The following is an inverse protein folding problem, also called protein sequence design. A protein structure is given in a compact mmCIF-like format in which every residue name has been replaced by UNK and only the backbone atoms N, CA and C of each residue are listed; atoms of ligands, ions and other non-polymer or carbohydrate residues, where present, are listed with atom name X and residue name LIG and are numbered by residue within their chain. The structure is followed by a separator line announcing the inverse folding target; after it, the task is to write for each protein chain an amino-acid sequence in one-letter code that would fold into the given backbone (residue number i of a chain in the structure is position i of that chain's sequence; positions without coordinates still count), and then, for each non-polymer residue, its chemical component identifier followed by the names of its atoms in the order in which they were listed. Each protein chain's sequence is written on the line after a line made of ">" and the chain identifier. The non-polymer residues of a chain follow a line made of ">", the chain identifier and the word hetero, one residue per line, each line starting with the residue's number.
data_IF_631257409776
#
_entry.id   IF_631257409776
#
_cell.length_a   1.000
_cell.length_b   1.000
_cell.length_c   1.000
_cell.angle_alpha   90.00
_cell.angle_beta   90.00
_cell.angle_gamma   90.00
#
_symmetry.space_group_name_H-M   'P 1'
#
loop_
_entity.id
_entity.type
_entity.pdbx_description
1 polymer ?
#
# COMPACT_ATOMS: atom_id res chain seq x y z
N UNK A 1 -8.85 28.66 25.71
CA UNK A 1 -7.26 29.12 26.79
C UNK A 1 -6.42 28.35 25.86
N UNK A 2 -5.53 28.61 24.97
CA UNK A 2 -4.21 28.12 24.65
C UNK A 2 -3.14 28.20 25.72
N UNK A 3 -2.48 27.56 25.44
CA UNK A 3 -0.53 27.80 26.39
C UNK A 3 0.06 26.76 25.21
N UNK A 4 0.64 27.55 23.84
CA UNK A 4 1.62 26.64 23.62
C UNK A 4 3.01 27.11 23.80
N UNK A 5 4.39 25.92 24.32
CA UNK A 5 5.65 26.44 24.25
C UNK A 5 6.20 25.40 23.73
N UNK A 6 7.21 26.40 22.02
CA UNK A 6 7.84 26.26 21.57
C UNK A 6 9.79 26.45 21.99
N UNK A 7 10.63 26.59 21.62
CA UNK A 7 11.89 25.74 21.67
C UNK A 7 12.63 26.44 22.50
N UNK A 8 13.58 25.34 22.96
CA UNK A 8 15.08 25.99 23.44
C UNK A 8 16.34 25.49 22.62
N UNK A 9 16.99 26.46 21.85
CA UNK A 9 17.95 26.26 21.03
C UNK A 9 19.23 26.85 22.12
N UNK A 10 20.26 26.33 21.72
CA UNK A 10 21.93 26.87 22.29
C UNK A 10 22.92 27.16 21.32
N UNK A 11 23.42 28.01 21.77
CA UNK A 11 24.41 28.16 21.09
C UNK A 11 25.35 29.26 21.80
N UNK A 12 26.60 28.76 21.76
CA UNK A 12 28.02 29.68 22.09
C UNK A 12 29.52 28.70 21.69
N UNK A 13 30.91 28.93 21.88
CA UNK A 13 31.08 30.21 21.45
C UNK A 13 32.33 29.85 20.00
N UNK A 14 32.44 31.31 19.87
CA UNK A 14 33.94 31.15 18.97
C UNK A 14 35.18 31.58 19.95
N UNK A 15 36.08 30.83 19.25
CA UNK A 15 37.08 31.57 20.14
C UNK A 15 38.36 31.21 18.40
N UNK A 16 38.90 32.10 18.52
CA UNK A 16 39.81 32.95 16.84
C UNK A 16 41.74 32.61 17.96
N UNK A 17 42.60 31.47 17.26
CA UNK A 17 44.22 32.12 17.98
C UNK A 17 44.68 31.48 16.05
N UNK A 18 45.67 32.25 15.82
CA UNK A 18 46.56 32.40 14.53
C UNK A 18 47.32 31.75 13.98
N UNK A 19 47.20 31.77 12.60
CA UNK A 19 49.10 31.14 12.01
C UNK A 19 49.80 30.47 12.23
N UNK A 20 50.26 29.83 11.51
CA UNK A 20 51.62 29.83 10.65
C UNK A 20 51.55 28.45 9.67
N UNK A 21 52.65 28.66 8.89
CA UNK A 21 53.13 28.42 7.65
C UNK A 21 53.07 27.12 6.89
N UNK A 22 52.99 26.96 5.21
CA UNK A 22 53.48 25.87 4.50
C UNK A 22 53.93 24.56 4.81
N UNK A 23 53.32 23.31 3.89
CA UNK A 23 53.96 22.77 2.91
C UNK A 23 53.36 21.92 2.20
N UNK A 24 53.45 21.86 0.57
CA UNK A 24 52.94 21.17 -0.20
C UNK A 24 53.37 19.66 -0.11
N UNK A 25 52.07 18.72 -0.87
CA UNK A 25 52.27 17.50 -1.42
C UNK A 25 51.10 17.21 -1.91
N UNK A 26 51.14 17.38 -3.83
CA UNK A 26 50.38 16.35 -4.53
C UNK A 26 49.07 15.65 -4.46
N UNK A 27 47.98 15.80 -4.69
CA UNK A 27 47.02 15.04 -4.86
C UNK A 27 46.92 13.98 -6.14
N UNK A 28 46.67 12.73 -5.82
CA UNK A 28 46.56 11.79 -6.80
C UNK A 28 44.77 11.73 -6.79
N UNK A 29 44.49 11.55 -8.46
CA UNK A 29 43.43 11.98 -8.69
C UNK A 29 42.99 10.18 -8.34
N UNK A 30 41.95 9.80 -7.68
CA UNK A 30 41.22 8.67 -7.58
C UNK A 30 39.97 8.51 -8.35
N UNK A 31 39.67 8.01 -9.90
CA UNK A 31 38.55 7.97 -10.79
C UNK A 31 37.80 6.95 -9.25
N UNK A 32 36.61 7.47 -8.83
CA UNK A 32 36.03 6.31 -8.16
C UNK A 32 34.76 5.77 -9.36
N UNK A 33 34.91 4.62 -9.59
CA UNK A 33 33.79 4.13 -10.27
C UNK A 33 32.40 3.76 -9.70
N UNK A 34 31.65 3.96 -10.31
CA UNK A 34 30.21 4.38 -9.57
C UNK A 34 29.37 3.25 -9.98
N UNK A 35 29.03 2.63 -8.81
CA UNK A 35 27.85 1.30 -8.79
C UNK A 35 27.04 2.12 -9.20
N UNK A 36 26.15 1.48 -9.97
CA UNK A 36 24.57 1.68 -9.87
C UNK A 36 23.58 1.71 -7.95
N UNK A 37 23.47 2.76 -8.22
CA UNK A 37 22.81 3.65 -6.85
C UNK A 37 21.50 2.55 -5.79
N UNK A 38 21.88 1.78 -5.59
CA UNK A 38 20.96 0.61 -4.68
C UNK A 38 20.20 2.08 -3.79
N UNK A 39 18.93 2.21 -4.05
CA UNK A 39 17.60 2.63 -3.72
C UNK A 39 18.13 2.49 -2.08
N UNK A 40 17.88 3.57 -1.16
CA UNK A 40 17.63 3.47 0.28
C UNK A 40 16.52 2.92 0.63
N UNK A 41 16.66 1.93 1.71
CA UNK A 41 15.85 0.72 2.30
C UNK A 41 14.07 1.44 2.02
N UNK A 42 13.93 2.57 2.27
CA UNK A 42 13.18 3.86 3.22
C UNK A 42 12.06 3.76 2.02
N UNK A 43 12.83 3.80 0.14
CA UNK A 43 12.27 4.21 -0.57
C UNK A 43 11.68 2.73 -1.37
N UNK A 44 12.70 1.94 -1.32
CA UNK A 44 12.02 1.09 -1.77
C UNK A 44 11.42 -0.33 -1.22
N UNK A 45 10.70 -0.23 0.13
CA UNK A 45 9.68 -0.77 1.06
C UNK A 45 8.65 0.09 1.03
N UNK A 46 7.30 0.56 1.00
CA UNK A 46 6.03 0.75 1.28
C UNK A 46 4.94 0.07 1.92
N UNK A 47 4.39 0.52 2.83
CA UNK A 47 3.27 0.33 3.63
C UNK A 47 1.91 0.31 2.46
N UNK A 48 1.32 -0.71 2.58
CA UNK A 48 0.46 -0.84 1.72
C UNK A 48 -0.84 -1.30 2.62
N UNK A 49 -0.78 -1.56 3.70
CA UNK A 49 -1.90 -2.43 4.68
C UNK A 49 -1.87 -1.50 5.52
N UNK A 50 -2.76 -1.69 6.53
CA UNK A 50 -2.79 -2.03 8.11
C UNK A 50 -1.38 -2.38 8.81
N UNK A 51 -0.73 -3.37 8.10
CA UNK A 51 0.48 -4.12 8.65
C UNK A 51 1.45 -3.50 8.18
N UNK A 52 2.29 -3.49 9.45
CA UNK A 52 3.56 -2.52 9.11
C UNK A 52 4.98 -3.12 9.19
N UNK A 53 5.09 -4.63 9.69
CA UNK A 53 6.48 -5.32 9.83
C UNK A 53 6.93 -5.61 8.28
N UNK A 54 8.01 -6.12 8.27
CA UNK A 54 8.46 -6.16 6.65
C UNK A 54 8.43 -7.25 5.95
N UNK A 55 7.30 -8.01 6.19
CA UNK A 55 7.31 -9.55 5.29
C UNK A 55 5.30 -8.69 4.77
N UNK A 56 5.09 -7.34 5.32
CA UNK A 56 3.64 -7.08 4.65
C UNK A 56 4.15 -5.78 4.18
N UNK A 57 4.96 -5.49 3.91
CA UNK A 57 6.00 -4.32 3.11
C UNK A 57 6.02 -4.77 1.53
N UNK A 58 4.86 -3.62 0.54
CA UNK A 58 5.63 -3.97 -0.77
C UNK A 58 6.71 -3.20 -1.20
N UNK A 59 7.46 -4.32 -1.81
CA UNK A 59 8.67 -3.73 -2.15
C UNK A 59 8.87 -3.45 -3.93
N UNK A 60 8.51 -2.19 -4.16
CA UNK A 60 8.86 -1.37 -5.16
C UNK A 60 9.40 -1.61 -6.45
N UNK A 61 10.71 -2.59 -6.41
CA UNK A 61 11.70 -2.93 -7.23
C UNK A 61 11.65 -4.32 -7.64
N UNK A 62 10.02 -4.95 -7.19
CA UNK A 62 9.75 -6.05 -7.75
C UNK A 62 8.40 -5.78 -8.81
N UNK A 63 8.35 -4.78 -8.96
CA UNK A 63 7.35 -3.92 -10.00
C UNK A 63 7.65 -3.36 -10.89
N UNK A 64 6.88 -3.29 -12.12
CA UNK A 64 6.94 -2.37 -13.05
C UNK A 64 6.41 -0.81 -13.14
N UNK A 65 6.91 0.14 -13.77
CA UNK A 65 7.02 1.74 -13.90
C UNK A 65 5.00 1.73 -12.93
N UNK A 66 4.04 1.34 -13.83
CA UNK A 66 2.71 1.75 -13.85
C UNK A 66 2.33 0.97 -12.85
N UNK A 67 2.83 -0.02 -12.15
CA UNK A 67 2.03 -0.55 -11.30
C UNK A 67 3.01 0.04 -10.12
N UNK A 68 4.25 0.53 -10.16
CA UNK A 68 4.64 1.16 -8.83
C UNK A 68 4.26 2.59 -8.60
N UNK A 69 3.23 3.48 -9.38
CA UNK A 69 2.71 4.59 -9.60
C UNK A 69 1.40 4.56 -8.98
N UNK A 70 1.17 3.50 -9.15
CA UNK A 70 -0.24 2.74 -8.55
C UNK A 70 -0.21 2.65 -7.32
N UNK A 71 0.19 1.88 -6.86
CA UNK A 71 1.04 1.02 -5.55
C UNK A 71 1.55 2.69 -4.84
N UNK A 72 2.15 3.29 -4.83
CA UNK A 72 2.49 4.38 -4.37
C UNK A 72 0.91 5.40 -4.09
N UNK A 73 0.25 5.92 -5.51
CA UNK A 73 -0.92 6.36 -5.71
C UNK A 73 -1.48 6.29 -3.95
N UNK A 74 -1.96 4.70 -4.03
CA UNK A 74 -3.12 3.77 -3.10
C UNK A 74 -2.34 4.02 -1.96
N UNK A 75 -1.65 4.30 -1.52
CA UNK A 75 -0.95 5.08 0.13
C UNK A 75 -1.86 5.81 0.48
N UNK A 76 -2.67 6.73 -0.37
CA UNK A 76 -3.37 7.68 -0.14
C UNK A 76 -5.35 6.91 -0.03
N UNK A 77 -5.49 5.71 -0.30
CA UNK A 77 -6.37 5.04 -0.38
C UNK A 77 -7.48 5.71 0.98
N UNK A 78 -8.73 5.91 1.06
CA UNK A 78 -9.09 6.22 1.93
C UNK A 78 -10.69 6.05 1.66
N UNK A 79 -11.22 5.41 2.67
CA UNK A 79 -12.84 5.39 2.60
C UNK A 79 -13.54 6.43 2.88
N UNK A 80 -14.00 6.75 2.23
CA UNK A 80 -15.51 8.02 1.65
C UNK A 80 -16.89 8.15 2.71
N UNK A 81 -17.11 6.84 3.07
CA UNK A 81 -18.43 6.24 3.63
C UNK A 81 -18.37 5.69 4.93
N UNK A 82 -19.48 5.84 5.83
CA UNK A 82 -19.72 4.98 6.93
C UNK A 82 -20.15 3.90 6.74
N UNK A 83 -21.14 3.33 5.07
CA UNK A 83 -21.82 2.13 5.15
C UNK A 83 -20.96 1.82 4.10
N UNK A 84 -19.85 1.58 4.20
CA UNK A 84 -18.59 0.91 2.87
C UNK A 84 -19.44 -0.44 3.12
N UNK A 85 -19.10 -1.14 4.07
CA UNK A 85 -19.61 -2.76 4.11
C UNK A 85 -20.52 -3.12 2.98
N UNK A 86 -22.08 -2.16 2.81
CA UNK A 86 -23.01 -2.51 1.61
C UNK A 86 -22.98 -1.65 0.47
N UNK A 87 -22.84 -0.42 0.79
CA UNK A 87 -22.21 0.61 -0.42
C UNK A 87 -21.67 -0.22 -1.80
N UNK A 88 -21.96 0.35 -2.78
CA UNK A 88 -21.10 0.29 -4.21
C UNK A 88 -19.67 0.83 -4.33
N UNK A 89 -19.49 -0.54 -4.54
CA UNK A 89 -18.16 -0.44 -4.25
C UNK A 89 -17.07 0.32 -5.16
N UNK A 90 -17.47 1.00 -6.22
CA UNK A 90 -17.37 2.39 -7.23
C UNK A 90 -17.10 3.56 -6.17
N UNK A 91 -17.94 4.11 -5.27
CA UNK A 91 -18.34 4.88 -4.12
C UNK A 91 -18.04 4.99 -3.55
N UNK A 92 -16.93 4.24 -2.94
CA UNK A 92 -17.11 3.56 -1.48
C UNK A 92 -15.43 3.95 -0.66
N UNK A 93 -14.67 4.85 -2.29
CA UNK A 93 -13.27 5.01 -1.97
C UNK A 93 -12.78 5.96 -2.76
N UNK A 94 -11.84 7.24 -2.23
CA UNK A 94 -11.76 7.82 -3.31
C UNK A 94 -10.77 8.09 -4.16
N UNK A 95 -11.53 6.92 -5.06
CA UNK A 95 -10.84 6.90 -6.38
C UNK A 95 -10.44 8.00 -7.15
N UNK A 96 -11.52 8.82 -8.21
CA UNK A 96 -10.74 9.88 -8.39
C UNK A 96 -9.46 10.52 -7.79
N UNK A 97 -9.49 10.89 -6.35
CA UNK A 97 -8.17 11.81 -6.17
C UNK A 97 -6.89 10.33 -6.12
N UNK A 98 -7.31 9.48 -5.92
CA UNK A 98 -6.27 8.39 -6.35
C UNK A 98 -5.84 8.67 -8.12
N UNK A 99 -6.71 8.56 -8.78
CA UNK A 99 -6.32 9.15 -10.54
C UNK A 99 -5.79 10.22 -10.57
N UNK A 100 -5.54 11.43 -9.73
CA UNK A 100 -5.11 12.73 -9.65
C UNK A 100 -4.23 12.07 -8.96
N UNK A 101 -3.49 11.42 -7.84
CA UNK A 101 -2.09 11.22 -7.80
C UNK A 101 -1.37 10.35 -8.91
N UNK A 102 -2.43 9.24 -9.34
CA UNK A 102 -1.52 8.34 -10.63
C UNK A 102 -1.26 9.21 -11.44
N UNK A 103 -1.92 10.30 -11.88
CA UNK A 103 -1.33 11.55 -12.97
C UNK A 103 -0.45 12.12 -12.93
N UNK A 104 -0.47 12.91 -11.92
CA UNK A 104 1.07 13.62 -10.76
C UNK A 104 1.95 12.54 -10.48
N UNK A 105 1.75 11.48 -10.28
CA UNK A 105 2.94 10.80 -10.44
C UNK A 105 3.91 10.28 -11.74
N UNK A 106 2.79 9.81 -12.81
CA UNK A 106 3.23 9.68 -13.84
C UNK A 106 4.07 11.37 -14.62
N UNK A 107 3.42 12.53 -14.29
CA UNK A 107 3.94 13.63 -15.23
C UNK A 107 5.30 13.72 -14.02
N UNK A 108 5.43 13.40 -12.64
CA UNK A 108 6.83 13.19 -11.89
C UNK A 108 8.04 12.81 -13.11
N UNK A 109 7.77 11.22 -13.14
CA UNK A 109 8.50 10.21 -13.58
C UNK A 109 8.64 10.80 -15.07
N UNK A 110 8.44 11.69 -15.83
CA UNK A 110 8.07 11.88 -17.06
C UNK A 110 7.45 10.62 -17.81
N UNK A 111 6.86 9.10 -17.59
CA UNK A 111 6.34 8.43 -18.18
C UNK A 111 5.10 8.84 -18.15
N UNK A 112 5.15 7.87 -20.33
CA UNK A 112 4.31 7.66 -20.77
C UNK A 112 3.49 6.43 -20.46
N UNK A 113 2.03 6.64 -19.53
CA UNK A 113 1.21 5.85 -19.25
C UNK A 113 0.26 5.32 -20.23
N UNK A 114 0.39 3.51 -20.25
CA UNK A 114 0.08 2.93 -21.22
C UNK A 114 -1.68 2.39 -20.51
N UNK A 115 -2.67 2.35 -21.35
CA UNK A 115 -3.91 1.70 -20.97
C UNK A 115 -3.50 0.17 -19.68
N UNK A 116 -3.73 0.12 -18.64
CA UNK A 116 -3.88 -1.35 -17.68
C UNK A 116 -4.92 -0.99 -16.94
N UNK A 117 -5.31 -2.16 -16.86
CA UNK A 117 -6.55 -2.87 -16.31
C UNK A 117 -5.79 -3.38 -14.71
N UNK A 118 -6.12 -3.54 -13.53
CA UNK A 118 -5.60 -4.05 -12.32
C UNK A 118 -7.22 -4.51 -12.27
N UNK A 119 -6.94 -5.79 -10.99
CA UNK A 119 -8.00 -6.88 -10.88
C UNK A 119 -8.26 -5.82 -9.27
N UNK A 120 -9.39 -6.30 -8.88
CA UNK A 120 -9.42 -5.35 -7.33
C UNK A 120 -10.86 -6.73 -6.71
N UNK A 121 -10.51 -7.15 -5.55
CA UNK A 121 -11.17 -8.13 -4.95
C UNK A 121 -11.94 -7.35 -3.62
N UNK A 122 -13.02 -7.42 -3.63
CA UNK A 122 -13.74 -7.09 -2.36
C UNK A 122 -14.58 -7.82 -1.51
N UNK A 123 -14.06 -8.35 -0.46
CA UNK A 123 -14.58 -9.39 0.42
C UNK A 123 -15.36 -8.48 1.44
N UNK A 124 -16.89 -8.68 1.22
CA UNK A 124 -17.99 -8.48 2.14
C UNK A 124 -18.08 -9.55 3.08
N UNK A 125 -18.59 -9.18 4.38
CA UNK A 125 -18.63 -10.27 4.75
C UNK A 125 -19.68 -9.59 6.43
N UNK A 126 -20.45 -10.86 6.84
CA UNK A 126 -20.76 -10.49 8.46
C UNK A 126 -20.48 -11.37 9.05
N UNK A 127 -19.52 -11.02 10.67
CA UNK A 127 -19.20 -11.75 11.60
C UNK A 127 -20.50 -12.39 12.65
N UNK A 128 -19.87 -13.63 13.15
CA UNK A 128 -21.19 -14.46 13.65
C UNK A 128 -20.71 -13.49 15.26
N UNK A 129 -21.68 -13.55 16.04
CA UNK A 129 -21.53 -12.76 17.23
C UNK A 129 -20.69 -12.82 17.93
N UNK A 130 -20.21 -14.67 18.15
CA UNK A 130 -19.38 -15.48 18.90
C UNK A 130 -17.81 -14.99 18.32
N UNK A 131 -17.66 -14.46 17.12
CA UNK A 131 -16.57 -14.28 16.28
C UNK A 131 -16.22 -12.71 16.45
N UNK A 132 -16.91 -12.11 17.20
CA UNK A 132 -16.73 -10.48 17.99
C UNK A 132 -15.84 -10.55 18.95
N UNK A 133 -16.37 -11.81 19.82
CA UNK A 133 -15.79 -11.87 20.76
C UNK A 133 -14.28 -12.40 21.35
N UNK A 134 -14.35 -12.66 19.74
CA UNK A 134 -12.42 -13.29 19.13
C UNK A 134 -11.72 -12.77 18.25
N UNK A 135 -12.16 -11.69 18.28
CA UNK A 135 -11.72 -10.97 16.74
C UNK A 135 -10.68 -10.89 16.66
N UNK A 136 -9.56 -11.11 17.61
CA UNK A 136 -8.49 -11.10 17.58
C UNK A 136 -7.62 -12.41 16.59
N UNK A 137 -8.44 -13.74 17.07
CA UNK A 137 -8.09 -14.74 16.09
C UNK A 137 -8.46 -14.54 14.47
N UNK A 138 -9.10 -13.85 14.03
CA UNK A 138 -9.36 -13.39 13.01
C UNK A 138 -8.48 -12.56 12.55
N UNK A 139 -8.03 -11.52 13.17
CA UNK A 139 -6.96 -10.91 12.95
C UNK A 139 -5.59 -11.67 12.80
N UNK A 140 -5.11 -12.43 13.21
CA UNK A 140 -3.93 -13.30 12.61
C UNK A 140 -4.58 -14.30 11.86
N UNK A 141 -5.07 -15.28 11.53
CA UNK A 141 -5.50 -15.60 10.30
C UNK A 141 -5.30 -14.54 8.55
N UNK A 142 -6.10 -13.19 9.09
CA UNK A 142 -5.80 -12.30 8.36
C UNK A 142 -4.30 -11.85 8.10
N UNK A 143 -3.74 -11.70 9.01
CA UNK A 143 -2.44 -11.06 8.84
C UNK A 143 -1.00 -12.39 8.22
N UNK A 144 -1.45 -13.12 8.58
CA UNK A 144 -0.79 -14.58 7.99
C UNK A 144 -0.78 -14.67 6.43
N UNK A 145 -2.66 -14.79 6.17
CA UNK A 145 -2.52 -14.73 4.49
C UNK A 145 -2.53 -13.29 4.09
N UNK A 146 -2.06 -12.41 4.85
CA UNK A 146 -1.68 -11.06 3.99
C UNK A 146 0.01 -11.12 3.73
N UNK A 147 0.70 -11.75 4.36
CA UNK A 147 1.81 -11.81 4.49
C UNK A 147 2.35 -12.84 3.13
N UNK A 148 1.90 -13.93 3.16
CA UNK A 148 1.62 -14.65 1.90
C UNK A 148 1.41 -14.24 0.45
N UNK A 149 0.25 -12.90 0.79
CA UNK A 149 -0.13 -12.29 -0.72
C UNK A 149 1.06 -11.72 -0.64
N UNK A 150 1.56 -10.40 -0.24
CA UNK A 150 2.39 -10.00 -0.19
C UNK A 150 3.76 -10.71 -0.61
N UNK A 151 4.24 -12.19 -0.42
CA UNK A 151 5.35 -12.91 -0.70
C UNK A 151 5.26 -13.45 -1.95
N UNK A 152 3.87 -13.58 -2.42
CA UNK A 152 3.29 -14.09 -3.96
C UNK A 152 3.89 -13.26 -4.89
N UNK A 153 3.87 -11.87 -4.94
CA UNK A 153 4.04 -10.93 -5.94
C UNK A 153 2.92 -10.51 -6.43
N UNK A 154 3.10 -9.23 -6.96
CA UNK A 154 1.33 -8.85 -7.95
C UNK A 154 0.80 -8.16 -7.16
N UNK A 155 0.35 -8.22 -5.96
CA UNK A 155 -0.10 -7.67 -4.88
C UNK A 155 0.13 -5.87 -4.74
N UNK A 156 -0.64 -4.97 -5.02
CA UNK A 156 -0.54 -3.49 -4.85
C UNK A 156 -1.24 -2.70 -3.62
N UNK A 157 -2.12 -3.17 -2.74
CA UNK A 157 -3.04 -2.88 -1.74
C UNK A 157 -3.80 -3.68 -0.97
N UNK A 158 -3.70 -3.15 0.08
CA UNK A 158 -4.87 -3.91 1.03
C UNK A 158 -5.59 -2.78 1.83
N UNK A 159 -6.91 -3.02 2.34
CA UNK A 159 -7.59 -2.15 3.14
C UNK A 159 -8.51 -2.93 3.66
N UNK A 160 -8.84 -3.06 4.80
CA UNK A 160 -9.99 -3.62 5.56
C UNK A 160 -10.53 -2.37 6.52
N UNK A 161 -11.68 -2.20 6.65
CA UNK A 161 -12.88 -1.74 8.04
C UNK A 161 -12.68 -2.31 9.34
N UNK A 162 -13.82 -1.58 10.17
CA UNK A 162 -14.10 -2.31 11.22
C UNK A 162 -15.71 -2.70 11.20
N UNK A 163 -16.33 -4.46 11.60
CA UNK A 163 -17.45 -4.67 11.35
C UNK A 163 -18.18 -3.33 12.29
N UNK A 164 -19.27 -3.19 11.45
CA UNK A 164 -20.31 -2.26 11.91
C UNK A 164 -21.36 -2.23 13.14
N UNK A 165 -22.56 -1.80 13.72
CA UNK A 165 -23.70 -2.27 14.78
C UNK A 165 -23.85 -3.53 14.09
N UNK A 166 -24.05 -3.82 12.78
CA UNK A 166 -24.92 -5.14 11.93
C UNK A 166 -23.35 -6.40 12.41
N UNK A 167 -22.12 -6.05 12.34
CA UNK A 167 -20.89 -7.31 12.63
C UNK A 167 -20.73 -6.99 10.81
N UNK A 168 -21.64 -6.43 10.02
CA UNK A 168 -20.69 -6.21 8.65
C UNK A 168 -19.20 -5.26 8.68
N UNK A 169 -18.75 -6.28 7.10
CA UNK A 169 -17.60 -5.27 7.10
C UNK A 169 -17.05 -5.67 5.82
N UNK A 170 -15.97 -4.70 5.45
CA UNK A 170 -15.80 -4.72 4.20
C UNK A 170 -14.14 -4.98 4.42
N UNK A 171 -13.56 -5.80 3.92
CA UNK A 171 -11.82 -6.29 3.04
C UNK A 171 -11.66 -5.92 1.75
N UNK A 172 -10.85 -5.45 1.20
CA UNK A 172 -10.28 -5.33 -0.33
C UNK A 172 -8.92 -5.09 -0.79
N UNK A 173 -8.37 -5.86 -1.62
CA UNK A 173 -7.14 -5.83 -2.01
C UNK A 173 -7.04 -5.48 -3.58
N UNK A 174 -5.70 -4.59 -4.01
CA UNK A 174 -5.48 -4.71 -5.63
C UNK A 174 -4.84 -5.29 -5.42
N UNK A 175 -4.56 -6.04 -7.10
CA UNK A 175 -3.87 -6.87 -8.05
C UNK A 175 -3.48 -5.90 -9.13
N UNK A 176 -2.22 -6.54 -9.89
CA UNK A 176 -2.30 -6.17 -11.05
C UNK A 176 -2.95 -6.73 -12.18
N UNK A 177 -3.07 -8.44 -11.45
CA UNK A 177 -4.08 -9.50 -12.47
C UNK A 177 -4.62 -10.26 -11.90
N UNK A 178 -5.68 -11.23 -12.39
CA UNK A 178 -6.49 -11.80 -11.66
C UNK A 178 -5.42 -13.51 -11.52
N UNK A 179 -4.65 -13.38 -12.20
CA UNK A 179 -3.73 -14.51 -12.08
C UNK A 179 -2.59 -14.71 -10.84
N UNK A 180 -2.35 -13.20 -10.52
CA UNK A 180 -1.40 -12.68 -9.00
C UNK A 180 -2.07 -12.78 -8.16
N UNK A 181 -3.74 -12.19 -7.73
CA UNK A 181 -4.67 -12.52 -6.63
C UNK A 181 -4.76 -14.39 -6.71
N UNK A 182 -4.77 -14.97 -8.03
CA UNK A 182 -4.72 -16.40 -7.76
C UNK A 182 -3.85 -17.03 -7.27
N UNK A 183 -2.88 -16.74 -7.12
CA UNK A 183 -1.68 -17.10 -6.83
C UNK A 183 -1.47 -16.79 -5.24
N UNK A 184 -1.53 -15.73 -4.87
CA UNK A 184 -1.47 -15.32 -3.63
C UNK A 184 -2.49 -15.48 -2.71
N UNK A 185 -3.72 -15.94 -3.13
CA UNK A 185 -5.13 -16.85 -2.53
C UNK A 185 -5.10 -18.40 -2.32
N UNK A 186 -3.82 -18.66 -2.96
CA UNK A 186 -3.53 -20.28 -3.02
C UNK A 186 -2.34 -21.43 -1.79
N UNK A 187 -1.59 -20.18 -1.46
CA UNK A 187 -1.56 -20.80 0.16
C UNK A 187 -1.62 -21.40 1.00
N UNK A 188 -0.57 -21.99 2.19
CA UNK A 188 -1.22 -22.65 3.29
C UNK A 188 -1.93 -21.17 4.37
N UNK A 189 -1.60 -20.41 4.45
CA UNK A 189 -1.76 -19.13 5.26
C UNK A 189 -3.50 -19.06 5.05
N UNK A 190 -3.52 -18.67 3.19
CA UNK A 190 -4.85 -18.55 3.19
C UNK A 190 -5.89 -19.83 2.97
N UNK A 191 -5.36 -20.87 2.50
CA UNK A 191 -6.08 -22.45 3.13
C UNK A 191 -6.74 -22.22 4.17
N UNK A 192 -5.80 -21.75 5.37
CA UNK A 192 -6.15 -21.69 6.49
C UNK A 192 -7.45 -20.79 6.91
N UNK A 193 -7.08 -19.72 6.64
CA UNK A 193 -8.31 -18.49 6.81
C UNK A 193 -9.72 -18.76 6.23
N UNK A 194 -9.03 -19.46 4.78
CA UNK A 194 -10.51 -19.36 3.67
C UNK A 194 -11.21 -21.03 4.63
N UNK A 195 -10.44 -21.82 4.90
CA UNK A 195 -11.06 -22.75 5.95
C UNK A 195 -11.82 -22.61 7.29
N UNK A 196 -11.16 -21.55 7.71
CA UNK A 196 -12.30 -20.73 8.80
C UNK A 196 -13.19 -19.95 8.27
N UNK A 197 -13.59 -19.71 7.13
CA UNK A 197 -14.68 -18.39 6.80
C UNK A 197 -15.76 -19.25 7.34
N UNK A 198 -16.17 -20.70 6.99
CA UNK A 198 -17.50 -20.91 7.45
C UNK A 198 -18.14 -21.17 8.98
N UNK A 199 -16.89 -20.63 10.00
CA UNK A 199 -16.84 -20.46 11.64
C UNK A 199 -17.27 -19.35 11.98
N UNK A 200 -16.48 -18.48 10.88
CA UNK A 200 -16.23 -16.75 11.49
C UNK A 200 -17.78 -16.01 10.64
N UNK A 201 -18.10 -16.00 9.66
CA UNK A 201 -18.82 -15.30 9.13
C UNK A 201 -20.01 -15.83 9.04
N UNK A 202 -21.05 -15.59 9.20
CA UNK A 202 -22.82 -15.28 8.47
C UNK A 202 -22.96 -15.48 7.57
N UNK A 203 -22.46 -14.51 6.44
CA UNK A 203 -22.43 -14.02 5.62
C UNK A 203 -21.32 -14.29 5.05
N UNK A 204 -20.47 -14.14 3.67
CA UNK A 204 -19.76 -13.53 2.76
C UNK A 204 -19.82 -13.28 1.34
N UNK A 205 -19.03 -12.31 0.47
CA UNK A 205 -19.74 -11.86 -0.71
C UNK A 205 -18.16 -11.64 -1.25
N UNK A 206 -17.80 -12.38 -2.59
CA UNK A 206 -16.49 -11.73 -3.10
C UNK A 206 -16.86 -11.14 -4.61
N UNK A 207 -16.96 -9.77 -4.22
CA UNK A 207 -16.94 -9.07 -5.67
C UNK A 207 -15.82 -9.27 -6.27
N UNK A 208 -15.66 -8.97 -7.65
CA UNK A 208 -14.49 -9.04 -8.55
C UNK A 208 -15.16 -7.31 -9.18
N UNK A 209 -13.93 -6.59 -8.95
CA UNK A 209 -14.08 -5.39 -10.23
C UNK A 209 -12.45 -5.33 -11.21
N UNK A 210 -12.72 -4.59 -12.04
CA UNK A 210 -11.89 -4.18 -12.89
C UNK A 210 -11.11 -2.69 -13.18
N UNK A 211 -10.36 -2.38 -12.10
CA UNK A 211 -9.88 -0.68 -12.26
C UNK A 211 -9.41 -1.19 -14.08
N UNK A 212 -9.67 0.37 -15.23
CA UNK A 212 -9.03 0.67 -16.15
C UNK A 212 -8.50 1.54 -16.01
N UNK A 213 -7.53 1.60 -16.28
CA UNK A 213 -6.51 3.67 -16.49
C UNK A 213 -6.21 3.42 -18.02
N UNK A 214 -6.67 4.51 -18.33
CA UNK A 214 -6.47 4.73 -20.18
C UNK A 214 -5.44 5.63 -20.16
N UNK A 215 -4.81 5.06 -21.62
CA UNK A 215 -3.80 6.47 -21.88
C UNK A 215 -3.64 7.40 -21.07
N UNK A 216 -2.30 7.50 -21.18
CA UNK A 216 -2.14 8.90 -20.37
C UNK A 216 -2.84 9.76 -18.77
N UNK A 217 -3.47 8.64 -18.78
CA UNK A 217 -4.38 8.79 -17.53
C UNK A 217 -5.45 9.88 -17.64
N UNK A 218 -5.63 9.71 -18.98
CA UNK A 218 -7.06 10.49 -19.32
C UNK A 218 -8.42 10.40 -18.94
N UNK A 219 -8.67 9.21 -18.38
CA UNK A 219 -9.91 8.49 -18.14
C UNK A 219 -9.81 7.60 -17.27
N UNK A 220 -10.55 6.83 -16.48
CA UNK A 220 -10.60 5.34 -15.56
C UNK A 220 -12.05 5.18 -15.45
N UNK A 221 -12.07 3.62 -15.34
CA UNK A 221 -13.39 2.95 -14.94
C UNK A 221 -12.98 1.96 -14.11
N UNK A 222 -14.19 1.80 -13.23
CA UNK A 222 -14.23 0.57 -12.14
C UNK A 222 -15.63 0.11 -12.99
N UNK A 223 -15.25 -1.41 -13.29
CA UNK A 223 -16.67 -1.93 -13.97
C UNK A 223 -16.25 -3.97 -12.83
N UNK A 224 -17.16 -4.27 -13.11
CA UNK A 224 -17.40 -5.73 -12.73
C UNK A 224 -16.06 -6.53 -13.62
N UNK A 225 -15.56 -7.29 -12.86
CA UNK A 225 -14.70 -8.34 -13.09
C UNK A 225 -15.93 -10.02 -13.84
N UNK A 226 -16.51 -9.78 -15.13
CA UNK A 226 -17.49 -10.72 -15.73
C UNK A 226 -15.60 -12.08 -16.52
#
# INVERSE_FOLDING_TARGET
>A
MAISQGPVSIAVANHVLAHNEKNSSIISEIEIQTTPAELPDKERYIVVSPYTEQQHLLDLTTLGTENQILALALTQLTCLREDYATASYSDTFNWDQIIEHVRALTRKRNHTWKETSFFVVAFRSQVFASTVDNYADLGELDKAAHAEATASGGFLKYWFGSPNEERRNLATCIWRSPEDAKKGGTGPAHRKAAGATRSLYSFWQIDRHRLTIRDNVDSWELTEWK
#
